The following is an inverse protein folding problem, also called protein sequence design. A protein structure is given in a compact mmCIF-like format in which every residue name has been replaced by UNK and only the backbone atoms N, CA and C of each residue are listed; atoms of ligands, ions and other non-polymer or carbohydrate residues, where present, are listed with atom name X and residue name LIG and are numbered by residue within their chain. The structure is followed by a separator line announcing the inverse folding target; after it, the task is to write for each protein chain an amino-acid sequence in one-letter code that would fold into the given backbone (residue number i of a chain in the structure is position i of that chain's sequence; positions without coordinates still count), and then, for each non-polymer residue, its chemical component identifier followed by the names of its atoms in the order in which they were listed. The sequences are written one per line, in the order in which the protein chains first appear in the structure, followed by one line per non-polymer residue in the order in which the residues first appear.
data_IF_039401106354
#
_entry.id   IF_039401106354
#
_cell.length_a   1.000
_cell.length_b   1.000
_cell.length_c   1.000
_cell.angle_alpha   90.00
_cell.angle_beta   90.00
_cell.angle_gamma   90.00
#
_symmetry.space_group_name_H-M   'P 1'
#
loop_
_entity.id
_entity.type
_entity.pdbx_description
1 polymer ?
#
# COMPACT_ATOMS: atom_id res chain seq x y z
N UNK A 1 -5.47 -3.39 21.06
CA UNK A 1 -5.32 -3.94 19.92
C UNK A 1 -5.00 -3.03 18.58
N UNK A 2 -5.11 -2.25 18.45
CA UNK A 2 -5.23 -1.67 17.05
C UNK A 2 -4.51 -2.11 15.99
N UNK A 3 -3.40 -3.02 15.94
CA UNK A 3 -2.43 -3.35 14.93
C UNK A 3 -2.07 -4.96 15.02
N UNK A 4 -3.35 -5.28 15.25
CA UNK A 4 -4.39 -6.94 15.16
C UNK A 4 -5.22 -7.13 14.14
N UNK A 5 -6.24 -6.01 13.98
CA UNK A 5 -7.25 -5.56 12.95
C UNK A 5 -6.64 -5.12 11.95
N UNK A 6 -7.72 -5.13 10.15
CA UNK A 6 -7.45 -4.57 9.78
C UNK A 6 -8.59 -3.67 9.73
N UNK A 7 -7.72 -1.90 9.12
CA UNK A 7 -8.65 -0.76 8.80
C UNK A 7 -8.99 -0.42 7.66
N UNK A 8 -9.82 0.47 7.51
CA UNK A 8 -10.55 0.52 6.12
C UNK A 8 -10.12 2.05 5.98
N UNK A 9 -9.63 2.61 5.06
CA UNK A 9 -9.14 4.25 4.32
C UNK A 9 -10.29 4.05 3.28
N UNK A 10 -10.52 5.42 2.86
CA UNK A 10 -11.03 5.95 1.74
C UNK A 10 -10.63 7.15 1.39
N UNK A 11 -9.62 6.86 0.57
CA UNK A 11 -8.47 8.03 0.18
C UNK A 11 -8.78 8.62 -1.57
N UNK A 12 -8.80 9.82 -1.67
CA UNK A 12 -9.14 10.72 -2.99
C UNK A 12 -7.29 10.57 -3.57
N UNK A 13 -7.89 10.79 -5.25
CA UNK A 13 -7.43 11.01 -6.01
C UNK A 13 -5.89 12.40 -5.21
N UNK A 14 -4.69 11.39 -5.63
CA UNK A 14 -3.64 12.54 -4.99
C UNK A 14 -3.14 12.16 -4.06
N UNK A 15 -4.09 11.53 -2.65
CA UNK A 15 -3.27 11.29 -1.52
C UNK A 15 -2.34 10.01 -1.65
N UNK A 16 -1.24 10.04 -0.76
CA UNK A 16 -0.45 8.78 -0.75
C UNK A 16 -0.59 8.23 0.84
N UNK A 17 -0.99 7.23 0.82
CA UNK A 17 -0.33 5.67 1.56
C UNK A 17 0.80 5.63 1.85
N UNK A 18 1.61 5.67 2.84
CA UNK A 18 2.57 5.40 3.30
C UNK A 18 2.96 4.57 4.40
N UNK A 19 3.19 3.02 4.30
CA UNK A 19 3.03 2.22 5.41
C UNK A 19 4.46 2.43 6.41
N UNK A 20 4.40 2.12 7.44
CA UNK A 20 5.69 1.65 8.33
C UNK A 20 5.75 0.25 8.16
N UNK A 21 7.25 -0.02 9.43
CA UNK A 21 7.75 -1.69 8.81
C UNK A 21 6.64 -2.23 9.46
N UNK A 22 6.39 -3.52 8.29
CA UNK A 22 5.35 -4.92 8.73
C UNK A 22 3.95 -4.49 8.52
N UNK A 23 3.69 -3.11 7.81
CA UNK A 23 2.42 -2.53 7.56
C UNK A 23 1.79 -4.10 6.09
N UNK A 24 0.70 -4.39 6.03
CA UNK A 24 0.17 -5.20 5.47
C UNK A 24 -0.89 -4.63 4.71
N UNK A 25 -1.33 -4.80 3.19
CA UNK A 25 -2.06 -3.53 3.21
C UNK A 25 -2.73 -4.49 1.55
N UNK A 26 -3.80 -3.92 1.29
CA UNK A 26 -4.33 -4.68 -0.78
C UNK A 26 -5.67 -3.54 -0.97
N UNK A 27 -5.70 -3.25 -2.28
CA UNK A 27 -6.10 -2.28 -2.96
C UNK A 27 -7.91 -2.94 -3.08
N UNK A 28 -8.99 -2.76 -2.24
CA UNK A 28 -9.87 -2.97 -2.35
C UNK A 28 -11.03 -2.57 -3.29
N UNK A 29 -11.03 -1.95 -3.70
CA UNK A 29 -11.33 -0.84 -4.86
C UNK A 29 -10.58 0.54 -5.86
N UNK A 30 -10.64 0.63 -6.65
CA UNK A 30 -9.61 1.97 -6.95
C UNK A 30 -8.56 1.72 -7.98
N UNK A 31 -7.91 2.83 -8.31
CA UNK A 31 -6.53 2.65 -8.84
C UNK A 31 -5.72 3.34 -8.15
N UNK A 32 -4.20 3.10 -8.33
CA UNK A 32 -3.12 3.23 -7.30
C UNK A 32 -1.96 3.15 -8.09
N UNK A 33 -0.94 3.97 -8.39
CA UNK A 33 0.39 2.89 -8.13
C UNK A 33 1.23 3.46 -7.38
N UNK A 34 2.25 2.80 -7.35
CA UNK A 34 3.23 2.22 -6.04
C UNK A 34 4.13 3.48 -6.29
N UNK A 35 4.43 3.87 -5.08
CA UNK A 35 5.63 4.94 -4.42
C UNK A 35 6.96 3.91 -3.59
N UNK A 36 8.09 4.02 -4.43
CA UNK A 36 9.26 3.40 -3.79
C UNK A 36 10.30 4.03 -3.86
N UNK A 37 10.84 4.85 -2.64
CA UNK A 37 12.06 5.92 -2.38
C UNK A 37 13.57 4.84 -2.45
N UNK A 38 13.03 3.50 -2.77
CA UNK A 38 14.67 2.35 -2.24
C UNK A 38 14.73 2.03 -3.57
N UNK A 39 13.86 1.53 -4.53
CA UNK A 39 14.14 0.99 -5.51
C UNK A 39 14.26 -0.51 -5.35
N UNK A 40 13.75 -1.18 -4.67
CA UNK A 40 13.56 -2.50 -4.14
C UNK A 40 12.52 -2.82 -4.37
N UNK A 41 11.17 -2.03 -4.40
CA UNK A 41 9.84 -2.09 -4.96
C UNK A 41 9.42 -2.83 -3.66
N UNK A 42 7.93 -3.24 -3.29
CA UNK A 42 6.90 -3.27 -2.45
C UNK A 42 6.64 -5.29 -3.14
N UNK A 43 7.01 -6.41 -1.97
CA UNK A 43 6.23 -7.16 -2.20
C UNK A 43 4.65 -7.69 -2.31
N UNK A 44 4.65 -8.44 -3.44
CA UNK A 44 3.10 -9.39 -3.40
C UNK A 44 3.49 -10.60 -3.46
N UNK A 45 2.86 -10.64 -2.13
CA UNK A 45 2.49 -12.27 -1.50
C UNK A 45 1.67 -12.83 -2.29
N UNK A 46 0.72 -11.80 -3.11
CA UNK A 46 -0.29 -12.92 -3.70
C UNK A 46 0.18 -13.55 -5.07
N UNK A 47 0.71 -12.26 -5.97
CA UNK A 47 1.66 -12.47 -7.46
C UNK A 47 3.06 -12.79 -7.09
N UNK A 48 3.67 -13.17 -6.35
CA UNK A 48 4.89 -13.61 -5.26
C UNK A 48 6.07 -12.90 -6.65
N UNK A 49 6.11 -11.38 -6.70
CA UNK A 49 6.54 -10.76 -7.24
C UNK A 49 7.30 -9.21 -6.64
N UNK A 50 7.96 -8.37 -6.80
CA UNK A 50 8.00 -7.08 -6.23
C UNK A 50 7.61 -5.78 -6.93
N UNK A 51 7.17 -5.29 -6.58
CA UNK A 51 5.98 -3.87 -7.48
C UNK A 51 7.05 -2.93 -7.43
N UNK A 52 7.45 -2.47 -8.95
CA UNK A 52 8.41 -1.67 -8.51
C UNK A 52 7.68 0.16 -8.60
N UNK A 53 8.29 0.82 -8.36
CA UNK A 53 8.11 2.70 -8.38
C UNK A 53 6.95 2.88 -9.79
N UNK A 54 5.62 2.99 -9.64
CA UNK A 54 4.87 3.15 -10.98
C UNK A 54 4.47 2.13 -11.57
N UNK A 55 4.33 0.82 -10.87
CA UNK A 55 3.43 -0.20 -11.34
C UNK A 55 2.52 0.18 -10.77
N UNK A 56 1.18 -0.17 -11.62
CA UNK A 56 -0.60 -0.07 -10.82
C UNK A 56 -0.57 -1.43 -9.62
N UNK A 57 -0.89 -0.79 -8.57
CA UNK A 57 -0.97 -1.55 -7.71
C UNK A 57 -2.39 -2.48 -8.12
N UNK A 58 -2.27 -3.72 -7.54
CA UNK A 58 -2.96 -4.72 -8.19
C UNK A 58 -4.01 -4.96 -6.64
N UNK A 59 -5.50 -5.38 -7.60
CA UNK A 59 -6.69 -5.17 -6.54
C UNK A 59 -6.53 -6.42 -5.81
N UNK A 60 -6.87 -6.56 -4.47
CA UNK A 60 -7.15 -7.68 -3.68
C UNK A 60 -5.62 -8.44 -3.79
N UNK A 61 -4.42 -8.39 -3.79
CA UNK A 61 -3.30 -8.36 -3.72
C UNK A 61 -2.48 -8.18 -2.26
N UNK A 62 -2.19 -8.98 -1.38
CA UNK A 62 -1.48 -8.78 -0.11
C UNK A 62 0.04 -8.41 -0.64
N UNK A 63 -0.13 -6.84 -0.38
CA UNK A 63 1.14 -6.55 -0.36
C UNK A 63 1.88 -6.43 1.09
N UNK A 64 3.34 -6.32 1.41
CA UNK A 64 3.76 -6.20 2.49
C UNK A 64 4.87 -4.70 2.25
N UNK A 65 4.83 -4.15 3.45
CA UNK A 65 5.84 -3.08 3.64
C UNK A 65 7.03 -3.55 4.32
N UNK A 66 8.05 -3.67 3.74
CA UNK A 66 8.96 -4.22 4.91
C UNK A 66 9.66 -3.77 5.88
N UNK A 67 10.24 -2.16 5.65
CA UNK A 67 11.05 -1.14 6.43
C UNK A 67 9.89 0.22 6.37
N UNK A 68 10.53 1.19 7.33
CA UNK A 68 9.67 2.43 6.97
C UNK A 68 10.65 3.33 6.92
N UNK A 69 10.76 3.12 5.20
CA UNK A 69 11.74 3.67 4.27
C UNK A 69 10.86 4.51 3.30
N UNK A 70 9.27 5.09 3.29
CA UNK A 70 8.83 5.80 2.85
C UNK A 70 7.72 4.72 1.68
N UNK A 71 8.12 3.53 1.13
CA UNK A 71 7.54 2.93 0.66
C UNK A 71 5.59 2.86 0.79
N UNK A 72 4.99 2.52 -0.27
CA UNK A 72 3.46 2.84 -0.35
C UNK A 72 2.69 2.94 -1.95
N UNK A 73 1.82 4.03 -2.28
CA UNK A 73 1.11 4.15 -3.18
C UNK A 73 0.40 5.81 -2.93
N UNK A 74 0.51 5.67 -4.25
CA UNK A 74 0.03 7.00 -4.38
C UNK A 74 -1.79 6.77 -5.11
N UNK A 75 -2.85 7.46 -4.86
CA UNK A 75 -4.24 7.27 -5.63
C UNK A 75 -4.20 8.01 -6.67
N UNK A 76 -4.70 6.87 -7.76
CA UNK A 76 -4.74 7.67 -8.91
C UNK A 76 -5.93 7.80 -9.42
N UNK A 77 -6.86 7.28 -8.65
CA UNK A 77 -8.31 7.47 -8.66
C UNK A 77 -9.13 8.18 -7.19
N UNK A 78 -10.36 7.40 -6.69
CA UNK A 78 -11.10 6.88 -5.44
C UNK A 78 -10.67 5.71 -5.07
N UNK A 79 -10.10 5.40 -4.21
CA UNK A 79 -9.52 4.08 -3.68
C UNK A 79 -9.81 3.99 -2.50
N UNK A 80 -10.60 2.28 -1.74
CA UNK A 80 -10.37 1.84 -0.52
C UNK A 80 -9.49 0.73 -0.66
N UNK A 81 -8.98 1.28 0.47
CA UNK A 81 -7.32 0.38 1.40
C UNK A 81 -7.85 0.01 2.33
N UNK A 82 -7.67 -1.94 2.12
CA UNK A 82 -7.24 -2.27 3.91
C UNK A 82 -6.03 -2.22 4.19
N UNK A 83 -5.77 -1.80 5.31
CA UNK A 83 -4.27 -2.35 5.67
C UNK A 83 -4.40 -3.07 7.46
N UNK A 84 -3.17 -3.33 7.73
CA UNK A 84 -2.84 -4.18 8.92
C UNK A 84 -1.71 -3.17 9.32
N UNK A 85 -1.42 -2.77 10.36
CA UNK A 85 -0.44 -2.31 10.62
C UNK A 85 -0.24 -0.83 11.29
N UNK A 86 0.93 0.30 11.61
CA UNK A 86 1.14 1.89 11.47
C UNK A 86 1.22 2.43 9.53
N UNK A 87 0.42 2.78 9.30
CA UNK A 87 0.21 3.66 8.22
C UNK A 87 0.16 5.71 8.83
N UNK A 88 0.72 6.60 7.24
CA UNK A 88 0.64 7.59 7.32
C UNK A 88 -0.36 7.76 5.58
N UNK A 89 -1.69 8.57 5.79
CA UNK A 89 -2.16 9.02 4.65
C UNK A 89 -2.19 10.70 4.86
N UNK A 90 -1.58 11.35 3.63
CA UNK A 90 -1.22 12.22 3.45
C UNK A 90 -2.24 13.07 1.95
#
# INVERSE_FOLDING_TARGET
DQYVQWAIADMKTGQVFEGKAGTELLLRRGDAVVVDSTGNGIPDLTGGVDLQARDRVPLNHLLLIPRDDGRGFIATGSVVVMYRGEAVIR
#
